data_IF_652717940691
#
_entry.id   IF_652717940691
#
_cell.length_a   1.000
_cell.length_b   1.000
_cell.length_c   1.000
_cell.angle_alpha   90.00
_cell.angle_beta   90.00
_cell.angle_gamma   90.00
#
_symmetry.space_group_name_H-M   'P 1'
#
loop_
_entity.id
_entity.type
_entity.pdbx_description
1 polymer ?
#
# COMPACT_ATOMS: atom_id res chain seq x y z
N UNK A 1 -1.97 20.17 19.38
CA UNK A 1 -1.31 20.57 20.77
C UNK A 1 -1.67 20.85 22.05
N UNK A 2 -1.90 19.98 23.09
CA UNK A 2 -2.38 19.88 24.61
C UNK A 2 -1.48 19.86 25.94
N UNK A 3 -2.08 21.59 26.11
CA UNK A 3 -0.77 21.53 26.92
C UNK A 3 0.92 21.51 26.40
N UNK A 4 1.98 21.03 26.83
CA UNK A 4 3.33 20.88 26.47
C UNK A 4 2.72 19.94 25.84
N UNK A 5 2.59 18.96 25.16
CA UNK A 5 2.63 17.54 24.47
C UNK A 5 1.61 18.15 22.91
N UNK A 6 2.95 17.54 21.99
CA UNK A 6 2.91 17.60 20.81
C UNK A 6 2.08 16.15 20.40
N UNK A 7 0.69 16.09 19.31
CA UNK A 7 0.41 14.85 19.21
C UNK A 7 0.79 14.57 17.36
N UNK A 8 0.94 14.23 17.16
CA UNK A 8 1.56 13.88 15.21
C UNK A 8 0.37 13.84 14.93
N UNK A 9 0.27 13.50 13.22
CA UNK A 9 -0.81 12.83 12.72
C UNK A 9 -0.88 11.51 12.74
N UNK A 10 -1.81 10.51 12.69
CA UNK A 10 -1.87 9.31 13.27
C UNK A 10 -1.58 9.02 14.58
N UNK A 11 -1.79 10.00 15.48
CA UNK A 11 -2.23 9.85 17.24
C UNK A 11 -3.77 9.55 16.71
N UNK A 12 -3.64 8.31 17.39
CA UNK A 12 -5.37 7.44 17.95
C UNK A 12 -5.77 8.06 19.35
N UNK A 13 -7.03 8.39 18.57
CA UNK A 13 -7.84 9.09 20.04
C UNK A 13 -8.84 7.72 20.84
N UNK A 14 -8.98 7.39 21.61
CA UNK A 14 -9.50 6.19 22.51
C UNK A 14 -10.65 6.88 23.10
N UNK A 15 -11.75 7.61 22.85
CA UNK A 15 -12.93 8.35 23.36
C UNK A 15 -13.34 7.16 24.32
N UNK A 16 -13.42 7.46 26.05
CA UNK A 16 -14.00 6.74 26.84
C UNK A 16 -15.50 6.52 26.69
N UNK A 17 -16.37 7.73 26.33
CA UNK A 17 -17.88 7.59 26.01
C UNK A 17 -18.17 6.76 24.83
N UNK A 18 -17.25 6.19 23.89
CA UNK A 18 -17.43 5.10 22.77
C UNK A 18 -17.23 3.79 23.19
N UNK A 19 -16.03 3.59 24.34
CA UNK A 19 -15.16 2.43 24.42
C UNK A 19 -15.38 1.71 25.40
N UNK A 20 -16.15 0.65 25.83
CA UNK A 20 -16.77 0.01 27.11
C UNK A 20 -15.71 -0.54 27.48
N UNK A 21 -14.96 -0.26 28.98
CA UNK A 21 -13.99 -1.03 29.53
C UNK A 21 -12.71 -0.39 29.09
N UNK A 22 -12.85 0.96 28.76
CA UNK A 22 -11.29 1.27 27.89
C UNK A 22 -9.73 0.99 29.01
N UNK A 23 -9.77 1.32 29.84
CA UNK A 23 -8.74 1.05 30.80
C UNK A 23 -8.16 -0.43 30.82
N UNK A 24 -9.62 -1.40 31.38
CA UNK A 24 -9.37 -2.95 31.14
C UNK A 24 -8.37 -3.13 30.08
N UNK A 25 -9.46 -3.03 28.31
CA UNK A 25 -9.01 -3.05 27.80
C UNK A 25 -7.47 -2.83 27.12
N UNK A 26 -7.20 -1.56 27.24
CA UNK A 26 -5.77 -0.75 26.68
C UNK A 26 -4.83 -1.69 28.17
N UNK A 27 -5.35 -2.27 29.20
CA UNK A 27 -4.10 -2.78 29.84
C UNK A 27 -3.55 -3.92 29.80
N UNK A 28 -5.00 -4.76 29.29
CA UNK A 28 -4.72 -6.33 28.79
C UNK A 28 -4.23 -6.07 27.16
N UNK A 29 -3.67 -5.33 26.16
CA UNK A 29 -3.29 -5.08 25.34
C UNK A 29 -1.66 -4.51 25.56
N UNK A 30 -1.75 -3.64 26.80
CA UNK A 30 -0.06 -3.79 27.04
C UNK A 30 0.12 -2.41 26.19
N UNK A 31 -0.91 -1.51 26.26
CA UNK A 31 -0.99 0.20 25.88
C UNK A 31 -0.50 1.11 27.18
N UNK A 32 -0.60 0.40 28.19
CA UNK A 32 -0.44 1.61 29.27
C UNK A 32 0.21 2.22 29.47
N UNK A 33 2.04 2.09 28.88
CA UNK A 33 3.46 3.06 28.97
C UNK A 33 2.79 3.92 27.51
N UNK A 34 2.27 3.79 26.50
CA UNK A 34 1.82 4.65 25.48
C UNK A 34 0.79 5.46 25.95
N UNK A 35 -0.30 5.00 26.60
CA UNK A 35 -1.38 6.10 26.93
C UNK A 35 -1.17 7.70 27.53
N UNK A 36 -1.81 8.57 26.99
CA UNK A 36 -1.72 9.84 27.76
C UNK A 36 -3.29 10.39 27.92
N UNK A 37 -3.73 10.38 29.18
CA UNK A 37 -4.95 11.05 29.36
C UNK A 37 -5.01 11.90 29.24
N UNK A 38 -6.24 12.46 28.44
CA UNK A 38 -6.42 13.89 28.38
C UNK A 38 -7.83 14.24 29.23
N UNK A 39 -7.97 15.34 29.65
CA UNK A 39 -8.82 15.54 30.48
C UNK A 39 -10.03 16.02 29.75
N UNK A 40 -9.32 17.15 28.18
CA UNK A 40 -10.62 17.68 27.64
C UNK A 40 -10.15 16.91 26.13
N UNK A 41 -11.15 17.66 25.39
CA UNK A 41 -11.44 17.80 23.64
C UNK A 41 -10.66 18.64 23.09
N UNK A 42 -10.36 19.77 23.88
CA UNK A 42 -9.94 20.90 23.49
C UNK A 42 -8.18 21.08 23.35
N UNK A 43 -7.83 21.68 22.16
CA UNK A 43 -7.09 21.50 21.82
C UNK A 43 -6.25 23.37 21.45
N UNK A 44 -4.93 22.95 22.54
CA UNK A 44 -4.12 24.83 21.99
C UNK A 44 -4.18 25.35 20.79
N UNK A 45 -3.83 24.28 19.52
CA UNK A 45 -3.49 24.54 18.76
C UNK A 45 -3.54 23.07 17.54
N UNK A 46 -4.16 23.59 16.54
CA UNK A 46 -5.24 21.63 15.54
C UNK A 46 -6.44 21.90 15.84
N UNK A 47 -6.80 21.04 15.54
CA UNK A 47 -8.06 20.46 15.49
C UNK A 47 -8.56 20.05 16.91
N UNK A 48 -9.66 20.63 17.37
CA UNK A 48 -10.31 19.96 18.96
C UNK A 48 -10.56 18.74 18.52
N UNK A 49 -10.39 17.46 19.32
CA UNK A 49 -10.63 16.52 19.69
C UNK A 49 -12.07 16.21 19.34
N UNK A 50 -12.52 15.21 18.47
CA UNK A 50 -13.55 14.91 18.28
C UNK A 50 -14.50 15.87 17.14
N UNK A 51 -13.81 16.71 16.40
CA UNK A 51 -14.83 17.63 15.63
C UNK A 51 -14.84 17.04 13.85
N UNK A 52 -15.13 15.48 14.03
CA UNK A 52 -15.51 14.38 13.17
C UNK A 52 -14.78 14.43 12.36
N UNK A 53 -13.38 15.38 12.32
CA UNK A 53 -12.08 14.97 11.08
C UNK A 53 -11.33 13.28 11.41
N UNK A 54 -11.59 12.95 12.66
CA UNK A 54 -10.70 11.70 12.97
C UNK A 54 -11.91 10.57 12.29
N UNK A 55 -10.85 9.77 11.46
CA UNK A 55 -11.82 8.75 10.72
C UNK A 55 -12.60 7.57 11.80
N UNK A 56 -13.18 7.20 11.79
CA UNK A 56 -13.37 5.95 12.97
C UNK A 56 -13.36 4.48 12.86
N UNK A 57 -12.46 4.13 13.93
CA UNK A 57 -11.27 2.95 13.54
C UNK A 57 -12.41 2.09 13.82
N UNK A 58 -12.36 0.88 12.86
CA UNK A 58 -13.26 -0.43 13.19
C UNK A 58 -12.37 -1.46 12.87
N UNK A 59 -12.62 -3.05 13.17
CA UNK A 59 -11.91 -3.70 13.07
C UNK A 59 -12.29 -4.38 11.76
N UNK A 60 -11.82 -4.28 10.68
CA UNK A 60 -11.86 -4.60 9.58
C UNK A 60 -12.15 -6.38 9.23
N UNK A 61 -12.68 -6.45 8.30
CA UNK A 61 -13.43 -7.89 7.98
C UNK A 61 -12.87 -7.85 6.49
N UNK A 62 -11.07 -8.92 6.66
CA UNK A 62 -10.29 -8.68 5.48
C UNK A 62 -10.84 -10.18 4.44
N UNK A 63 -10.64 -10.04 3.51
CA UNK A 63 -10.54 -10.95 2.41
C UNK A 63 -9.09 -11.08 1.66
N UNK A 64 -8.35 -12.14 2.08
CA UNK A 64 -6.87 -11.91 1.20
C UNK A 64 -6.91 -13.40 0.15
N UNK A 65 -6.52 -12.90 -1.50
CA UNK A 65 -6.62 -13.94 -2.74
C UNK A 65 -5.72 -14.49 -2.62
N UNK A 66 -5.77 -15.62 -2.58
CA UNK A 66 -5.11 -16.95 -3.44
C UNK A 66 -5.20 -17.88 -4.48
N UNK A 67 -4.37 -18.87 -4.28
CA UNK A 67 -4.58 -19.40 -5.23
C UNK A 67 -3.85 -19.14 -6.77
N UNK A 68 -4.35 -20.30 -7.79
CA UNK A 68 -3.03 -19.94 -8.95
C UNK A 68 -3.33 -18.36 -9.92
N UNK A 69 -2.29 -18.63 -10.04
CA UNK A 69 -2.35 -16.71 -10.74
C UNK A 69 -1.02 -15.88 -9.24
N UNK A 70 -1.17 -16.03 -8.14
CA UNK A 70 -0.89 -15.10 -6.97
C UNK A 70 0.59 -16.03 -6.75
N UNK A 71 1.50 -15.12 -6.58
CA UNK A 71 2.79 -15.68 -5.99
C UNK A 71 2.52 -16.08 -4.37
N UNK A 72 3.08 -17.50 -3.88
CA UNK A 72 2.81 -18.00 -2.99
C UNK A 72 3.91 -17.67 -2.16
N UNK A 73 5.36 -16.77 -2.27
CA UNK A 73 5.77 -16.02 -1.81
C UNK A 73 4.88 -14.66 -1.11
N UNK A 74 4.64 -14.49 -1.60
CA UNK A 74 3.85 -13.04 -1.22
C UNK A 74 2.49 -13.13 -0.71
N UNK A 75 2.09 -14.00 -0.93
CA UNK A 75 0.62 -14.71 -0.28
C UNK A 75 0.74 -14.80 0.98
N UNK A 76 1.81 -15.23 1.13
CA UNK A 76 2.37 -16.09 2.21
C UNK A 76 3.04 -15.17 3.44
N UNK A 77 3.76 -14.20 2.85
CA UNK A 77 4.27 -12.77 3.88
C UNK A 77 2.98 -12.35 4.34
N UNK A 78 1.52 -11.93 3.47
CA UNK A 78 0.43 -11.34 3.79
C UNK A 78 0.11 -12.33 4.69
N UNK A 79 -0.69 -13.30 4.74
CA UNK A 79 -1.00 -14.48 5.61
C UNK A 79 -0.25 -14.31 6.72
N UNK A 80 0.82 -14.06 7.35
CA UNK A 80 1.57 -14.28 7.99
C UNK A 80 1.74 -12.82 8.82
N UNK A 81 1.53 -11.79 7.98
CA UNK A 81 1.22 -10.79 8.54
C UNK A 81 0.16 -10.86 9.51
N UNK A 82 -1.24 -10.89 8.61
CA UNK A 82 -2.91 -10.75 9.18
C UNK A 82 -2.43 -11.88 10.56
N UNK A 83 -2.10 -13.30 10.27
CA UNK A 83 -2.25 -14.49 11.12
C UNK A 83 -1.48 -14.20 12.31
N UNK A 84 -0.02 -13.12 12.73
CA UNK A 84 0.66 -13.36 13.52
C UNK A 84 1.19 -11.91 13.76
N UNK A 85 1.32 -10.96 13.14
CA UNK A 85 1.84 -9.48 13.31
C UNK A 85 0.60 -8.49 13.58
N UNK A 86 -0.70 -8.49 12.99
CA UNK A 86 -2.14 -7.67 13.32
C UNK A 86 -3.07 -8.88 14.21
N UNK A 87 -2.71 -10.32 13.92
CA UNK A 87 -3.64 -10.81 15.00
C UNK A 87 -5.15 -10.72 14.03
N UNK A 88 -5.17 -10.27 12.76
CA UNK A 88 -6.71 -9.69 12.41
C UNK A 88 -7.00 -11.29 11.83
N UNK A 89 -7.97 -11.22 11.86
CA UNK A 89 -8.81 -12.58 11.55
C UNK A 89 -9.52 -12.44 9.80
N UNK A 90 -9.22 -13.32 9.12
CA UNK A 90 -8.80 -12.90 7.12
C UNK A 90 -9.90 -14.74 6.98
N UNK A 91 -10.79 -14.13 5.70
CA UNK A 91 -10.89 -15.21 5.15
C UNK A 91 -9.88 -15.48 3.62
N UNK A 92 -8.93 -16.73 3.54
CA UNK A 92 -8.50 -16.74 2.25
C UNK A 92 -9.16 -17.55 1.11
N UNK A 93 -9.61 -16.84 -0.37
CA UNK A 93 -10.24 -17.00 -1.36
C UNK A 93 -9.48 -17.27 -2.66
N UNK A 94 -9.37 -18.40 -3.42
CA UNK A 94 -8.80 -18.19 -4.54
C UNK A 94 -9.17 -17.45 -5.51
N UNK A 95 -8.39 -17.05 -6.54
CA UNK A 95 -8.55 -15.68 -7.33
C UNK A 95 -9.99 -16.15 -8.22
N UNK A 96 -9.91 -17.12 -8.31
CA UNK A 96 -11.17 -18.37 -9.62
C UNK A 96 -12.19 -18.13 -9.09
N UNK A 97 -12.63 -18.43 -7.34
CA UNK A 97 -13.44 -18.41 -6.92
C UNK A 97 -14.05 -17.24 -6.21
N UNK A 98 -13.28 -15.62 -7.06
CA UNK A 98 -14.16 -14.54 -6.33
C UNK A 98 -15.16 -13.94 -6.81
N UNK A 99 -15.38 -14.15 -7.88
CA UNK A 99 -16.98 -13.82 -8.69
C UNK A 99 -18.00 -14.69 -7.58
N UNK A 100 -18.15 -15.47 -7.23
CA UNK A 100 -19.03 -16.50 -6.93
C UNK A 100 -19.27 -16.37 -4.97
N UNK A 101 -18.45 -15.52 -4.62
CA UNK A 101 -18.01 -15.44 -3.24
C UNK A 101 -19.14 -13.83 -3.02
N UNK A 102 -19.92 -13.93 -1.93
CA UNK A 102 -20.44 -12.37 -1.46
C UNK A 102 -20.05 -11.60 -0.87
N UNK A 103 -19.46 -10.67 -0.57
CA UNK A 103 -18.43 -9.31 -0.26
C UNK A 103 -19.15 -8.53 0.15
N UNK A 104 -20.91 -8.52 0.24
CA UNK A 104 -21.75 -7.20 0.63
C UNK A 104 -21.02 -7.12 2.47
N UNK A 105 -20.76 -8.07 2.69
CA UNK A 105 -20.05 -8.37 4.18
C UNK A 105 -18.56 -8.00 4.21
N UNK A 106 -17.65 -7.58 3.22
CA UNK A 106 -16.36 -7.68 3.41
C UNK A 106 -15.90 -5.80 3.29
N UNK A 107 -15.31 -5.52 4.33
CA UNK A 107 -14.65 -4.34 4.01
C UNK A 107 -13.43 -3.79 3.19
N UNK A 108 -12.46 -5.05 3.53
CA UNK A 108 -10.98 -5.47 2.58
C UNK A 108 -11.07 -6.27 1.82
N UNK A 109 -10.24 -6.18 0.19
CA UNK A 109 -9.73 -6.88 -0.04
C UNK A 109 -8.63 -7.43 -0.37
N UNK A 110 -7.28 -8.08 -0.11
CA UNK A 110 -6.17 -7.70 -0.10
C UNK A 110 -5.68 -9.17 -1.44
N UNK A 111 -5.21 -8.33 -2.47
CA UNK A 111 -4.83 -9.06 -3.28
C UNK A 111 -3.26 -8.91 -3.74
N UNK A 112 -2.27 -10.08 -3.54
CA UNK A 112 -1.56 -10.05 -3.21
C UNK A 112 -0.54 -9.72 -4.63
N UNK A 113 0.79 -9.75 -4.84
CA UNK A 113 1.99 -9.97 -5.76
C UNK A 113 1.12 -11.43 -6.63
N UNK A 114 1.05 -11.03 -8.07
CA UNK A 114 0.66 -12.03 -8.85
C UNK A 114 0.86 -11.70 -10.57
N UNK A 115 0.85 -12.87 -11.32
CA UNK A 115 1.34 -12.53 -12.63
C UNK A 115 0.19 -13.27 -12.99
N UNK A 116 -0.93 -12.55 -14.14
CA UNK A 116 -1.89 -12.30 -15.02
C UNK A 116 -3.56 -12.72 -13.80
N UNK A 117 -3.28 -12.43 -12.67
CA UNK A 117 -4.58 -12.53 -11.87
C UNK A 117 -5.62 -12.26 -12.29
N UNK A 118 -5.91 -11.15 -13.14
CA UNK A 118 -6.97 -10.91 -14.10
C UNK A 118 -7.76 -11.74 -14.82
N UNK A 119 -6.53 -12.48 -15.70
CA UNK A 119 -7.13 -13.58 -16.39
C UNK A 119 -7.49 -15.35 -15.57
N UNK A 120 -6.99 -15.21 -14.14
CA UNK A 120 -7.51 -16.08 -13.16
C UNK A 120 -9.14 -15.92 -12.72
N UNK A 121 -9.50 -14.85 -11.75
CA UNK A 121 -10.49 -13.63 -11.52
C UNK A 121 -11.92 -13.69 -12.48
N UNK A 122 -11.03 -13.67 -14.24
CA UNK A 122 -12.34 -13.76 -15.12
C UNK A 122 -12.91 -12.12 -14.97
N UNK A 123 -13.45 -11.46 -16.65
CA UNK A 123 -14.24 -10.62 -16.70
C UNK A 123 -15.17 -10.27 -15.91
N UNK A 124 -15.96 -11.56 -15.76
CA UNK A 124 -17.26 -11.28 -14.52
C UNK A 124 -16.79 -10.92 -12.65
N UNK A 125 -15.51 -11.60 -12.83
CA UNK A 125 -15.26 -11.32 -11.48
C UNK A 125 -14.34 -9.91 -11.12
N UNK A 126 -13.72 -9.53 -11.97
CA UNK A 126 -13.52 -8.36 -12.70
C UNK A 126 -14.06 -7.34 -12.13
N UNK A 127 -14.98 -7.63 -12.87
CA UNK A 127 -17.06 -6.65 -12.98
C UNK A 127 -17.30 -6.76 -11.49
N UNK A 128 -17.49 -8.41 -10.98
CA UNK A 128 -18.28 -7.77 -9.44
C UNK A 128 -16.69 -7.35 -8.55
N UNK A 129 -15.65 -7.37 -8.67
CA UNK A 129 -15.08 -6.83 -7.61
C UNK A 129 -15.08 -5.18 -8.02
N UNK A 130 -15.12 -4.45 -8.99
CA UNK A 130 -14.66 -3.01 -9.44
C UNK A 130 -15.97 -2.28 -8.46
N UNK A 131 -17.44 -3.33 -9.07
CA UNK A 131 -18.79 -2.77 -9.02
C UNK A 131 -18.83 -2.97 -6.65
N UNK A 132 -17.94 -4.13 -6.66
CA UNK A 132 -17.97 -3.97 -4.74
C UNK A 132 -17.00 -3.06 -4.35
N UNK A 133 -16.12 -2.36 -5.47
CA UNK A 133 -15.48 -1.72 -4.66
C UNK A 133 -15.95 0.16 -5.15
N UNK A 134 -17.02 0.06 -5.89
CA UNK A 134 -18.30 1.30 -6.08
C UNK A 134 -18.46 1.41 -4.75
N UNK A 135 -19.51 0.17 -4.09
CA UNK A 135 -19.96 -0.03 -3.22
C UNK A 135 -19.56 0.52 -2.09
N UNK A 136 -17.98 0.74 -1.59
CA UNK A 136 -17.56 1.34 -0.86
C UNK A 136 -16.44 0.23 0.08
N UNK A 137 -16.31 -1.08 -0.93
CA UNK A 137 -14.85 -1.59 -0.61
C UNK A 137 -13.59 -0.72 -0.91
N UNK A 138 -13.45 -1.27 -0.24
CA UNK A 138 -11.49 -1.23 0.34
C UNK A 138 -10.43 -1.91 -1.00
N UNK A 139 -10.02 -1.94 -1.79
CA UNK A 139 -9.14 -2.82 -2.32
C UNK A 139 -7.32 -2.59 -2.20
N UNK A 140 -6.92 -3.42 -1.55
CA UNK A 140 -5.47 -3.15 -0.90
C UNK A 140 -4.99 -4.25 -2.26
N UNK A 141 -4.08 -3.87 -3.41
CA UNK A 141 -3.04 -4.64 -3.97
C UNK A 141 -1.63 -3.90 -4.25
N UNK A 142 -0.94 -5.14 -4.32
CA UNK A 142 0.65 -4.90 -4.68
C UNK A 142 1.11 -5.66 -5.35
N UNK A 143 2.52 -4.69 -6.13
CA UNK A 143 3.29 -5.39 -6.70
C UNK A 143 2.39 -5.81 -8.51
N UNK A 144 2.53 -7.32 -9.14
CA UNK A 144 1.94 -7.16 -9.77
C UNK A 144 0.03 -7.65 -10.12
N UNK A 145 0.18 -7.88 -8.60
CA UNK A 145 -1.48 -7.98 -8.33
C UNK A 145 -1.78 -6.30 -8.15
N UNK A 146 -1.31 -5.28 -7.91
CA UNK A 146 -1.61 -3.98 -8.33
C UNK A 146 -1.69 -3.11 -9.84
N UNK A 147 -0.16 -3.80 -10.59
CA UNK A 147 -0.70 -3.53 -11.79
C UNK A 147 -1.68 -3.96 -12.12
N UNK A 148 -1.97 -5.09 -12.09
CA UNK A 148 -3.63 -5.61 -12.74
C UNK A 148 -4.97 -5.15 -12.13
N UNK A 149 -4.82 -4.45 -10.82
CA UNK A 149 -6.27 -4.20 -10.22
C UNK A 149 -6.11 -2.49 -11.12
N UNK A 150 -5.14 -1.93 -10.49
CA UNK A 150 -4.93 -0.26 -11.17
C UNK A 150 -5.50 -0.17 -12.42
N UNK A 151 -5.30 -0.91 -13.58
CA UNK A 151 -6.47 -0.59 -14.51
C UNK A 151 -8.08 -0.43 -14.54
N UNK A 152 -8.44 -0.95 -13.81
CA UNK A 152 -9.86 -0.98 -13.36
C UNK A 152 -10.13 0.69 -12.64
N UNK A 153 -8.99 1.65 -12.52
CA UNK A 153 -9.07 3.12 -12.53
C UNK A 153 -8.46 4.01 -12.85
N UNK A 154 -7.67 3.50 -13.72
CA UNK A 154 -6.62 3.98 -14.57
C UNK A 154 -4.90 4.71 -14.15
N UNK A 155 -5.12 3.43 -12.94
CA UNK A 155 -3.67 3.68 -12.80
C UNK A 155 -2.71 2.56 -13.13
N UNK A 156 -1.95 3.46 -14.14
CA UNK A 156 -0.86 3.17 -15.49
C UNK A 156 0.45 2.59 -14.37
N UNK A 157 1.28 1.42 -14.16
CA UNK A 157 2.68 1.01 -14.32
C UNK A 157 3.34 2.08 -15.43
N UNK A 158 4.26 2.78 -14.80
CA UNK A 158 5.01 3.74 -15.67
C UNK A 158 6.30 2.99 -16.53
N UNK A 159 6.01 3.11 -17.79
CA UNK A 159 7.03 2.29 -18.79
C UNK A 159 8.00 3.47 -19.16
N UNK A 160 8.63 2.31 -18.97
CA UNK A 160 10.10 3.58 -20.25
C UNK A 160 9.04 3.34 -21.76
N UNK A 161 9.51 5.10 -22.11
CA UNK A 161 8.97 5.43 -23.32
C UNK A 161 9.46 4.01 -24.42
N UNK A 162 8.43 3.37 -24.85
CA UNK A 162 8.37 2.15 -26.29
C UNK A 162 9.80 2.82 -27.25
N UNK A 163 10.21 1.93 -27.86
CA UNK A 163 11.72 2.31 -28.62
C UNK A 163 10.51 2.77 -29.96
N UNK A 164 11.32 4.22 -30.36
CA UNK A 164 11.35 4.92 -31.68
C UNK A 164 11.54 3.60 -32.81
N UNK A 165 10.58 3.77 -33.99
CA UNK A 165 10.69 3.08 -34.88
C UNK A 165 12.13 2.56 -35.75
N UNK A 166 13.12 3.67 -35.40
CA UNK A 166 14.53 3.70 -35.98
C UNK A 166 15.58 2.56 -34.51
N UNK A 167 14.91 2.82 -33.38
CA UNK A 167 15.73 1.92 -32.32
C UNK A 167 15.11 0.32 -32.50
N UNK A 168 13.76 0.26 -33.16
CA UNK A 168 13.42 -1.43 -33.02
C UNK A 168 14.33 -2.13 -33.84
N UNK A 169 14.41 -1.81 -35.24
CA UNK A 169 15.42 -2.82 -35.57
C UNK A 169 16.66 -3.13 -35.08
N UNK A 170 17.29 -1.95 -34.68
CA UNK A 170 18.81 -2.17 -33.69
C UNK A 170 18.32 -3.13 -33.17
N UNK A 171 17.30 -3.05 -31.60
CA UNK A 171 16.94 -3.98 -30.95
C UNK A 171 16.60 -5.60 -31.84
N UNK A 172 16.25 -5.79 -32.34
CA UNK A 172 15.59 -6.94 -33.53
C UNK A 172 17.59 -7.42 -33.92
N UNK A 173 18.46 -6.79 -34.00
CA UNK A 173 19.70 -6.90 -34.48
C UNK A 173 20.39 -7.41 -33.30
N UNK A 174 20.26 -6.95 -32.49
CA UNK A 174 21.37 -7.47 -30.83
C UNK A 174 21.80 -8.64 -30.87
N UNK A 175 22.95 -8.48 -30.72
CA UNK A 175 23.43 -10.47 -30.61
C UNK A 175 22.92 -10.69 -29.23
N UNK A 176 23.24 -12.17 -29.07
CA UNK A 176 22.60 -12.65 -28.00
C UNK A 176 23.38 -12.04 -26.33
N UNK A 177 24.58 -11.80 -26.34
CA UNK A 177 25.02 -11.04 -24.86
C UNK A 177 24.96 -10.08 -24.82
N UNK A 178 24.37 -9.42 -26.29
CA UNK A 178 23.71 -7.62 -25.73
C UNK A 178 22.60 -7.59 -25.39
N UNK A 179 21.63 -8.49 -25.84
CA UNK A 179 20.19 -8.83 -25.24
C UNK A 179 20.30 -9.44 -23.58
N UNK A 180 21.41 -10.14 -23.65
CA UNK A 180 21.25 -10.86 -21.84
C UNK A 180 21.75 -9.81 -21.11
N UNK A 181 23.08 -8.75 -21.39
CA UNK A 181 23.25 -7.50 -20.48
C UNK A 181 21.86 -7.12 -20.34
N UNK A 182 21.01 -6.47 -21.35
CA UNK A 182 19.97 -5.50 -21.47
C UNK A 182 18.80 -6.28 -20.13
N UNK A 183 18.91 -7.13 -20.54
CA UNK A 183 18.19 -8.28 -19.41
C UNK A 183 18.78 -8.31 -18.04
N UNK A 184 19.65 -8.54 -17.59
CA UNK A 184 20.46 -7.74 -16.73
C UNK A 184 20.55 -6.32 -16.28
N UNK A 185 20.11 -5.39 -17.07
CA UNK A 185 20.39 -4.20 -16.44
C UNK A 185 18.92 -3.97 -16.09
N UNK A 186 17.81 -3.72 -16.77
CA UNK A 186 16.41 -3.50 -16.78
C UNK A 186 16.23 -4.66 -15.30
N UNK A 187 17.00 -5.87 -14.80
CA UNK A 187 16.31 -6.70 -13.70
C UNK A 187 17.14 -5.39 -12.46
N UNK A 188 15.73 -5.57 -11.84
CA UNK A 188 16.06 -5.40 -9.83
C UNK A 188 15.67 -6.08 -9.24
N UNK A 189 16.95 -6.39 -8.78
CA UNK A 189 16.38 -8.19 -7.89
C UNK A 189 16.03 -7.64 -6.57
N UNK A 190 16.00 -6.28 -6.04
CA UNK A 190 15.92 -5.85 -4.94
C UNK A 190 16.93 -4.45 -4.37
N UNK A 191 16.39 -3.46 -4.68
CA UNK A 191 17.66 -2.24 -4.37
C UNK A 191 16.56 -1.53 -3.25
N UNK A 192 17.18 -0.96 -2.49
CA UNK A 192 17.07 0.23 -1.27
C UNK A 192 16.77 1.13 -2.29
N UNK A 193 15.54 2.01 -1.58
CA UNK A 193 15.27 3.14 -2.46
C UNK A 193 14.87 4.21 -1.61
N UNK A 194 15.14 5.71 -1.60
CA UNK A 194 14.12 7.03 -0.72
C UNK A 194 12.92 6.67 -1.43
N UNK A 195 12.18 7.35 -0.72
CA UNK A 195 10.49 7.49 -1.31
C UNK A 195 10.10 8.76 -0.20
N UNK A 196 9.98 9.82 -0.52
CA UNK A 196 8.80 10.97 0.13
C UNK A 196 7.76 10.56 -0.04
N UNK A 197 7.49 10.74 1.67
CA UNK A 197 5.98 10.66 1.99
C UNK A 197 5.27 11.99 1.98
N UNK A 198 3.93 11.70 2.11
CA UNK A 198 3.05 12.42 2.25
C UNK A 198 2.70 12.45 3.49
N UNK A 199 3.18 13.21 4.62
CA UNK A 199 2.84 13.46 5.89
C UNK A 199 1.36 13.93 6.45
N UNK A 200 0.58 14.61 5.12
CA UNK A 200 -1.02 14.66 5.72
C UNK A 200 -1.92 13.68 5.53
N UNK A 201 -1.21 12.34 4.93
CA UNK A 201 -2.07 10.77 4.43
C UNK A 201 -2.01 10.15 5.19
N UNK A 202 -3.33 9.60 5.46
CA UNK A 202 -3.56 8.18 6.29
C UNK A 202 -2.21 6.92 6.36
N UNK A 203 -2.43 6.98 4.88
CA UNK A 203 -1.59 5.68 4.78
C UNK A 203 -0.06 5.70 5.34
N UNK A 204 0.78 7.24 5.01
CA UNK A 204 1.99 7.63 5.61
C UNK A 204 1.99 7.46 7.40
N UNK A 205 0.82 8.15 7.78
CA UNK A 205 1.07 8.03 9.34
C UNK A 205 1.89 7.20 10.50
N UNK A 206 3.44 7.41 11.16
CA UNK A 206 4.16 6.79 11.36
C UNK A 206 5.04 5.75 10.74
N UNK A 207 4.74 6.13 9.31
CA UNK A 207 5.95 5.15 8.30
C UNK A 207 7.04 5.80 8.04
N UNK A 208 7.71 7.04 8.63
CA UNK A 208 8.78 7.72 8.50
C UNK A 208 9.83 6.87 9.30
N UNK A 209 11.19 7.14 8.33
CA UNK A 209 12.28 6.84 8.98
C UNK A 209 12.61 7.36 9.97
N UNK A 210 13.74 7.16 11.08
CA UNK A 210 13.85 7.81 12.39
C UNK A 210 15.32 8.60 11.94
N UNK A 211 15.21 9.81 12.77
CA UNK A 211 14.73 9.79 13.51
C UNK A 211 12.74 10.24 13.32
N UNK A 212 11.83 9.39 14.47
CA UNK A 212 10.67 9.86 13.83
C UNK A 212 10.17 11.04 13.70
N UNK A 213 9.31 10.83 12.84
CA UNK A 213 8.78 12.18 11.46
C UNK A 213 9.17 12.89 11.01
N UNK A 214 10.05 11.75 10.31
CA UNK A 214 10.88 11.96 8.79
C UNK A 214 9.60 11.78 8.05
N UNK A 215 9.84 12.76 6.64
CA UNK A 215 8.46 12.55 5.68
C UNK A 215 9.61 12.01 4.55
N UNK A 216 10.31 10.87 5.01
CA UNK A 216 11.32 9.79 3.85
C UNK A 216 11.26 8.56 4.70
N UNK A 217 11.01 7.54 3.41
CA UNK A 217 10.87 6.11 4.16
C UNK A 217 12.05 5.03 3.04
N UNK A 218 12.41 4.04 3.91
CA UNK A 218 13.21 3.80 2.68
C UNK A 218 12.17 2.32 2.42
N UNK A 219 12.65 1.74 0.87
CA UNK A 219 11.69 0.73 0.31
C UNK A 219 12.74 -0.33 -0.63
N UNK A 220 12.29 -1.50 -0.21
CA UNK A 220 12.96 -2.11 -1.07
C UNK A 220 12.22 -2.57 -2.45
N UNK A 221 13.00 -1.76 -3.07
CA UNK A 221 11.97 -1.63 -5.09
C UNK A 221 12.97 -2.76 -6.01
N UNK A 222 11.88 -3.04 -6.46
CA UNK A 222 12.11 -3.69 -7.97
C UNK A 222 12.34 -2.99 -9.02
N UNK A 223 11.87 -1.91 -8.95
CA UNK A 223 11.91 -1.21 -10.27
C UNK A 223 10.70 -0.35 -10.92
N UNK A 224 9.65 -0.98 -9.83
CA UNK A 224 8.41 -0.46 -10.45
C UNK A 224 8.03 1.16 -9.70
N UNK A 225 6.71 1.52 -10.62
CA UNK A 225 6.46 2.78 -9.94
C UNK A 225 5.09 3.33 -10.81
N UNK A 226 4.07 3.71 -10.02
CA UNK A 226 2.41 4.68 -11.14
C UNK A 226 3.07 5.73 -11.29
N UNK A 227 2.47 6.28 -12.60
CA UNK A 227 2.50 6.76 -13.49
C UNK A 227 1.88 8.38 -12.31
N UNK A 228 2.08 9.31 -12.28
CA UNK A 228 1.49 10.33 -10.98
C UNK A 228 -0.11 10.86 -12.25
N UNK A 229 -0.95 10.74 -11.22
CA UNK A 229 -2.11 11.58 -12.21
C UNK A 229 -3.07 12.53 -11.09
N UNK A 230 -3.52 14.00 -11.45
CA UNK A 230 -4.40 14.19 -11.10
C UNK A 230 -5.93 13.49 -10.27
N UNK A 231 -5.59 12.36 -10.86
CA UNK A 231 -7.03 11.61 -10.39
C UNK A 231 -6.99 10.69 -9.02
N UNK A 232 -5.60 10.66 -8.45
CA UNK A 232 -5.57 9.79 -6.83
C UNK A 232 -4.02 10.65 -6.28
N UNK A 233 -4.58 10.62 -5.20
CA UNK A 233 -3.42 10.59 -3.66
C UNK A 233 -1.84 10.06 -3.78
N UNK A 234 -0.68 10.11 -3.62
CA UNK A 234 0.53 9.54 -3.53
C UNK A 234 0.66 9.70 -2.37
N UNK A 235 0.65 8.96 -1.59
CA UNK A 235 0.95 8.87 -0.17
C UNK A 235 2.60 8.63 -0.07
N UNK A 236 3.38 7.85 -0.95
CA UNK A 236 4.27 8.15 -1.37
C UNK A 236 4.61 8.02 -2.79
N UNK A 237 6.02 8.97 -2.78
CA UNK A 237 6.65 8.49 -4.10
C UNK A 237 8.27 8.75 -4.09
N UNK A 238 8.86 8.05 -5.50
CA UNK A 238 10.36 8.62 -5.84
C UNK A 238 10.43 10.00 -5.89
N UNK A 239 11.47 10.92 -5.42
CA UNK A 239 11.72 11.82 -5.61
C UNK A 239 12.51 11.94 -6.92
N UNK A 240 12.89 13.39 -7.40
CA UNK A 240 13.43 13.65 -8.70
C UNK A 240 14.84 13.62 -8.69
N UNK A 241 15.83 13.74 -7.36
CA UNK A 241 16.73 13.00 -6.90
C UNK A 241 17.04 11.39 -6.91
N UNK A 242 16.09 10.57 -7.21
CA UNK A 242 15.98 8.89 -6.93
C UNK A 242 17.38 8.58 -7.20
N UNK A 243 17.57 7.66 -6.42
CA UNK A 243 18.99 7.00 -6.58
C UNK A 243 18.74 5.56 -6.33
N UNK A 244 19.62 4.57 -5.98
CA UNK A 244 19.87 3.56 -5.43
C UNK A 244 20.82 3.65 -4.31
N UNK A 245 20.03 3.33 -2.98
CA UNK A 245 20.75 3.37 -1.94
C UNK A 245 22.30 2.11 -1.43
N UNK A 246 21.35 1.38 -1.82
CA UNK A 246 21.86 0.07 -1.79
C UNK A 246 21.31 -1.16 -2.59
N UNK A 247 22.29 -1.96 -3.70
CA UNK A 247 21.70 -2.59 -4.04
C UNK A 247 22.27 -2.56 -5.57
N UNK A 248 21.77 -3.53 -6.78
CA UNK A 248 21.69 -2.62 -7.98
C UNK A 248 20.45 -2.65 -9.14
N UNK A 249 20.95 -1.42 -9.56
CA UNK A 249 19.54 -0.75 -10.38
C UNK A 249 20.48 -0.23 -11.77
N UNK A 250 19.44 -0.69 -12.52
CA UNK A 250 20.00 0.40 -14.12
C UNK A 250 19.91 1.60 -14.15
N UNK A 251 20.45 2.32 -14.92
CA UNK A 251 20.10 3.98 -15.09
C UNK A 251 18.87 4.27 -15.49
N UNK A 252 18.65 3.33 -16.94
CA UNK A 252 17.16 3.50 -17.18
C UNK A 252 15.98 3.02 -16.27
N UNK A 253 16.28 2.22 -14.73
CA UNK A 253 15.25 2.08 -14.17
C UNK A 253 14.99 3.39 -13.28
N UNK A 254 16.08 3.53 -13.00
CA UNK A 254 16.38 5.03 -12.06
C UNK A 254 15.74 6.19 -12.17
N UNK A 255 15.59 6.31 -13.90
CA UNK A 255 15.48 7.42 -14.23
C UNK A 255 13.97 7.62 -14.19
N UNK A 256 13.23 6.17 -14.92
CA UNK A 256 11.85 5.97 -14.82
C UNK A 256 11.07 6.21 -13.70
N UNK A 257 12.01 5.92 -12.69
CA UNK A 257 11.24 5.86 -11.16
C UNK A 257 11.40 7.45 -10.36
N UNK A 258 12.06 8.20 -11.27
CA UNK A 258 12.14 10.16 -10.85
C UNK A 258 10.76 10.21 -10.82
N UNK A 259 9.86 10.41 -9.58
CA UNK A 259 8.81 11.48 -9.52
C UNK A 259 7.81 10.58 -10.06
N UNK A 260 7.84 9.28 -9.73
CA UNK A 260 6.47 8.10 -10.10
C UNK A 260 6.15 7.85 -8.53
N UNK A 261 4.87 7.54 -8.63
CA UNK A 261 4.11 6.97 -6.87
C UNK A 261 4.71 5.60 -6.57
N UNK A 262 4.94 5.20 -5.62
CA UNK A 262 4.81 4.36 -5.41
C UNK A 262 4.22 3.90 -4.54
N UNK A 263 2.91 4.53 -3.39
CA UNK A 263 1.43 4.20 -2.32
C UNK A 263 0.71 4.84 -3.30
N UNK A 264 -0.14 4.55 -3.73
CA UNK A 264 -1.21 5.43 -4.61
C UNK A 264 -2.52 4.80 -3.70
N UNK A 265 -3.24 5.92 -3.74
CA UNK A 265 -4.80 6.08 -3.06
C UNK A 265 -5.63 6.47 -4.20
N UNK A 266 -6.58 6.07 -4.58
CA UNK A 266 -7.33 5.86 -5.70
C UNK A 266 -8.85 5.26 -5.53
N UNK A 267 -9.40 6.55 -4.82
CA UNK A 267 -11.28 6.49 -4.49
C UNK A 267 -12.26 6.20 -6.03
N UNK A 268 -13.01 5.37 -5.88
CA UNK A 268 -13.36 4.97 -7.40
C UNK A 268 -15.29 4.59 -6.42
N UNK A 269 -16.52 5.18 -6.96
CA UNK A 269 -17.15 5.59 -6.74
C UNK A 269 -17.14 5.48 -4.56
N UNK A 270 -18.19 5.12 -4.14
CA UNK A 270 -17.92 4.65 -2.63
C UNK A 270 -16.49 4.48 -2.12
N UNK A 271 -15.90 3.78 -2.80
CA UNK A 271 -14.74 2.80 -1.76
C UNK A 271 -13.40 3.29 -2.92
N UNK A 272 -12.43 2.69 -2.68
CA UNK A 272 -11.60 2.89 -3.27
C UNK A 272 -9.81 1.71 -3.52
N UNK A 273 -9.75 2.08 -4.56
CA UNK A 273 -7.86 1.40 -4.41
C UNK A 273 -6.99 1.84 -3.67
N UNK A 274 -6.31 0.93 -3.44
CA UNK A 274 -4.97 1.24 -2.25
C UNK A 274 -3.73 0.18 -2.81
N UNK A 275 -2.70 1.07 -3.50
CA UNK A 275 -1.74 0.23 -4.60
C UNK A 275 -0.22 -0.08 -4.44
N UNK A 276 0.16 -0.58 -3.76
CA UNK A 276 1.74 -0.77 -3.95
C UNK A 276 2.26 -1.14 -4.94
N UNK A 277 3.39 -0.17 -5.49
CA UNK A 277 4.19 -0.61 -6.53
C UNK A 277 5.12 -1.73 -6.29
N UNK A 278 5.20 -2.18 -5.19
CA UNK A 278 6.15 -3.20 -4.86
C UNK A 278 5.60 -3.62 -3.85
N UNK A 279 5.62 -5.10 -3.41
CA UNK A 279 5.11 -5.89 -2.31
C UNK A 279 5.76 -5.53 -0.72
N UNK A 280 5.13 -4.47 0.24
CA UNK A 280 5.98 -3.82 1.25
C UNK A 280 6.32 -4.75 2.22
N UNK A 281 5.51 -6.24 1.90
CA UNK A 281 5.91 -7.58 2.66
C UNK A 281 6.80 -8.65 2.49
N UNK A 282 7.49 -8.10 1.71
CA UNK A 282 8.82 -9.08 0.24
C UNK A 282 9.53 -9.53 1.84
N UNK A 283 9.07 -10.99 1.79
CA UNK A 283 9.96 -12.00 2.65
C UNK A 283 10.01 -11.54 4.13
N UNK A 284 8.87 -10.76 4.94
CA UNK A 284 8.66 -10.15 6.21
C UNK A 284 9.71 -9.47 6.66
N UNK A 285 11.14 -9.26 5.78
CA UNK A 285 12.50 -8.78 6.47
C UNK A 285 12.50 -7.28 6.16
N UNK A 286 11.66 -6.49 4.81
CA UNK A 286 11.99 -5.21 5.42
C UNK A 286 10.62 -4.40 6.22
N UNK A 287 11.10 -4.29 7.36
CA UNK A 287 10.17 -3.32 8.42
C UNK A 287 9.12 -2.06 8.05
N UNK A 288 10.11 -0.84 7.19
CA UNK A 288 9.64 -0.27 6.48
C UNK A 288 8.05 -0.06 6.01
N UNK A 289 7.95 -1.25 5.05
CA UNK A 289 6.63 -1.02 4.16
C UNK A 289 5.68 -1.47 5.37
N UNK A 290 5.61 -2.25 6.93
CA UNK A 290 4.72 -2.66 7.85
C UNK A 290 3.80 -1.76 8.32
N UNK A 291 3.86 -0.48 8.34
CA UNK A 291 3.29 0.97 9.00
C UNK A 291 2.32 0.93 7.84
N UNK A 292 2.69 1.29 6.49
CA UNK A 292 1.96 2.10 5.37
C UNK A 292 0.85 1.06 5.18
N UNK A 293 1.06 -0.81 5.23
CA UNK A 293 0.22 -1.82 5.23
C UNK A 293 -0.66 -1.86 5.91
N UNK A 294 -0.35 -1.96 7.17
CA UNK A 294 -1.17 -1.59 8.54
C UNK A 294 -2.16 -0.58 8.00
N UNK A 295 -1.82 0.76 8.05
CA UNK A 295 -2.99 1.70 7.82
C UNK A 295 -3.39 1.35 6.15
N UNK A 296 -3.27 1.00 5.30
CA UNK A 296 -3.79 0.96 4.43
C UNK A 296 -5.19 -0.48 4.46
N UNK A 297 -4.97 -1.48 5.40
CA UNK A 297 -5.72 -2.47 5.90
C UNK A 297 -6.42 -1.95 6.77
N UNK A 298 -5.97 -0.94 8.00
CA UNK A 298 -7.03 -0.59 9.32
C UNK A 298 -7.64 1.23 9.06
N UNK A 299 -7.26 2.10 8.30
CA UNK A 299 -7.36 3.24 8.11
C UNK A 299 -8.32 3.21 6.61
N UNK A 300 -7.79 2.57 5.77
CA UNK A 300 -8.06 2.60 4.57
C UNK A 300 -10.00 2.84 4.51
N UNK A 301 -10.81 1.81 5.08
CA UNK A 301 -11.63 1.45 5.20
C UNK A 301 -12.15 2.90 5.76
N UNK A 302 -11.69 4.10 6.71
CA UNK A 302 -12.09 4.81 7.09
C UNK A 302 -12.08 6.04 6.40
N UNK A 303 -11.17 6.01 5.36
CA UNK A 303 -10.62 7.63 4.89
C UNK A 303 -10.63 7.57 3.21
#
# INVERSE_FOLDING_TARGET
>A
TIGEDRYPRGTILLPRALNDDLATRTMAAGLGPWLEPVASAITDEGPDLGTGRAGRLSLPRVVLVGGEGTSSLSFGAHRYFLDHRLGLPHLTVNAEDLAGIDLEDVDVVVVPSAGGIANRIGDRGMEALEAWVRDGGTLVAVAGGASAMGRMAEVEVRSSTGPEEGERLGRALRTREERQLERWESQTPGTVLEVQLDPGHPLAFGAGAMPAGSDRMFVLSTGAGFEPSEDFESAAWFGDDAQGVSGVIGEETVERLRESSWLVQRGLGGGQLILFADDPLFRMMWYSGFQPYANALLLGPAF
#
